data_IF_003467757906
#
_entry.id   IF_003467757906
#
_cell.length_a   1.000
_cell.length_b   1.000
_cell.length_c   1.000
_cell.angle_alpha   90.00
_cell.angle_beta   90.00
_cell.angle_gamma   90.00
#
_symmetry.space_group_name_H-M   'P 1'
#
loop_
_entity.id
_entity.type
_entity.pdbx_description
1 polymer ?
#
# COMPACT_ATOMS: atom_id res chain seq x y z
N UNK A 1 -5.20 2.71 14.41
CA UNK A 1 -4.26 2.06 14.36
C UNK A 1 -3.17 2.18 12.72
N UNK A 2 -2.30 2.26 12.45
CA UNK A 2 -1.60 2.93 11.40
C UNK A 2 -0.52 1.82 11.10
N UNK A 3 -0.40 1.80 9.35
CA UNK A 3 1.01 0.94 9.59
C UNK A 3 1.56 1.73 8.36
N UNK A 4 3.25 1.36 8.47
CA UNK A 4 3.63 2.31 7.06
C UNK A 4 4.16 0.64 5.84
N UNK A 5 3.43 1.10 5.19
CA UNK A 5 3.74 0.28 3.91
C UNK A 5 4.58 0.77 2.70
N UNK A 6 5.34 -0.31 1.98
CA UNK A 6 6.77 0.31 1.29
C UNK A 6 6.09 0.21 -0.68
N UNK A 7 5.73 0.77 -1.13
CA UNK A 7 5.82 0.56 -2.78
C UNK A 7 6.56 1.53 -3.74
N UNK A 8 6.59 1.38 -4.84
CA UNK A 8 7.58 1.73 -5.80
C UNK A 8 8.66 2.40 -5.35
N UNK A 9 9.65 1.76 -4.04
CA UNK A 9 10.55 2.41 -3.44
C UNK A 9 10.15 3.42 -2.55
N UNK A 10 8.83 4.20 -1.94
CA UNK A 10 8.70 5.20 -1.01
C UNK A 10 7.99 4.62 -0.02
N UNK A 11 7.74 5.04 1.11
CA UNK A 11 7.01 4.40 2.18
C UNK A 11 5.88 5.52 2.30
N UNK A 12 4.40 4.40 2.68
CA UNK A 12 3.55 5.36 3.20
C UNK A 12 2.78 4.75 4.43
N UNK A 13 2.49 6.17 5.04
CA UNK A 13 1.41 5.79 6.40
C UNK A 13 -0.04 5.56 5.88
N UNK A 14 -0.36 4.35 6.13
CA UNK A 14 -1.74 4.41 5.99
C UNK A 14 -3.15 3.57 7.68
N UNK A 15 -3.66 3.56 7.31
CA UNK A 15 -5.26 3.14 8.14
C UNK A 15 -5.92 2.69 7.27
N UNK A 16 -6.80 1.52 8.21
CA UNK A 16 -8.15 1.14 7.31
C UNK A 16 -9.01 2.20 7.27
N UNK A 17 -9.04 2.17 5.40
CA UNK A 17 -9.77 2.61 5.07
C UNK A 17 -9.65 3.72 4.17
N UNK A 18 -8.54 4.64 4.33
CA UNK A 18 -6.99 5.31 3.97
C UNK A 18 -7.16 4.80 2.45
N UNK A 19 -7.17 6.24 1.15
CA UNK A 19 -7.06 5.57 0.02
C UNK A 19 -5.61 7.04 -0.16
N UNK A 20 -4.79 5.83 -1.21
CA UNK A 20 -3.64 6.95 -1.10
C UNK A 20 -2.97 6.42 -2.65
N UNK A 21 -2.53 7.28 -3.28
CA UNK A 21 -1.54 7.09 -4.64
C UNK A 21 -0.48 6.35 -4.69
N UNK A 22 -0.57 5.22 -5.36
CA UNK A 22 1.01 4.36 -5.48
C UNK A 22 1.23 4.57 -6.98
N UNK A 23 2.53 3.98 -7.08
CA UNK A 23 3.37 3.96 -8.42
C UNK A 23 2.50 2.84 -9.34
N UNK A 24 2.47 2.86 -10.53
CA UNK A 24 1.96 1.54 -11.23
C UNK A 24 2.12 0.05 -10.91
N UNK A 25 1.47 -0.92 -10.15
CA UNK A 25 1.17 -1.92 -10.20
C UNK A 25 0.54 -3.02 -10.75
N UNK A 26 1.29 -4.46 -11.19
CA UNK A 26 1.17 -5.43 -12.15
C UNK A 26 -0.15 -5.94 -11.61
N UNK A 27 -1.15 -5.43 -11.70
CA UNK A 27 -2.88 -6.21 -10.76
C UNK A 27 -3.78 -5.50 -10.80
N UNK A 28 -4.54 -5.95 -11.69
CA UNK A 28 -6.45 -5.30 -12.59
C UNK A 28 -6.74 -4.54 -11.40
N UNK A 29 -7.44 -3.40 -11.48
CA UNK A 29 -8.37 -2.64 -11.22
C UNK A 29 -9.32 -3.98 -10.50
N UNK A 30 -9.89 -3.52 -9.10
CA UNK A 30 -10.34 -4.26 -8.33
C UNK A 30 -9.94 -5.67 -7.59
N UNK A 31 -8.88 -6.15 -7.72
CA UNK A 31 -8.19 -7.13 -7.57
C UNK A 31 -7.79 -6.20 -5.88
N UNK A 32 -7.63 -7.67 -4.75
CA UNK A 32 -6.83 -7.61 -3.50
C UNK A 32 -5.61 -8.34 -3.70
N UNK A 33 -4.55 -7.17 -3.23
CA UNK A 33 -3.33 -7.41 -3.40
C UNK A 33 -2.83 -7.36 -1.84
N UNK A 34 -1.71 -8.54 -1.39
CA UNK A 34 -0.75 -7.82 0.02
C UNK A 34 0.19 -7.31 -0.08
N UNK A 35 0.48 -6.18 0.22
CA UNK A 35 1.60 -5.46 0.88
C UNK A 35 2.57 -6.12 2.06
N UNK A 36 3.88 -6.73 1.48
CA UNK A 36 4.29 -7.86 2.05
C UNK A 36 4.93 -6.99 2.95
N UNK A 37 5.61 -5.70 2.80
CA UNK A 37 6.54 -4.74 3.69
C UNK A 37 5.62 -4.01 4.56
N UNK A 38 5.13 -4.29 5.60
CA UNK A 38 4.86 -3.58 6.92
C UNK A 38 5.81 -3.24 7.72
N UNK A 39 6.33 -2.24 7.84
CA UNK A 39 7.53 -1.85 9.10
C UNK A 39 7.36 -1.20 10.47
N UNK A 40 6.08 -0.93 10.77
CA UNK A 40 5.54 -0.37 11.76
C UNK A 40 3.75 -0.16 11.82
#
# INVERSE_FOLDING_TARGET
>A
MYAVVRSGGRQYRVQAGDQFLVEKLPVEAGQQITLDEVLL
#
